data_IF_904911144371
#
_entry.id   IF_904911144371
#
_cell.length_a   1.000
_cell.length_b   1.000
_cell.length_c   1.000
_cell.angle_alpha   90.00
_cell.angle_beta   90.00
_cell.angle_gamma   90.00
#
_symmetry.space_group_name_H-M   'P 1'
#
loop_
_entity.id
_entity.type
_entity.pdbx_description
1 polymer ?
#
# COMPACT_ATOMS: atom_id res chain seq x y z
N UNK A 1 7.64 1.02 -12.99
CA UNK A 1 8.84 1.13 -12.60
C UNK A 1 9.89 0.53 -13.24
N UNK A 2 10.85 1.11 -13.12
CA UNK A 2 12.09 0.17 -13.83
C UNK A 2 13.63 -0.21 -12.73
N UNK A 3 14.31 -1.24 -12.95
CA UNK A 3 15.43 -0.99 -12.17
C UNK A 3 16.74 -0.18 -12.81
N UNK A 4 17.04 0.67 -11.85
CA UNK A 4 18.42 1.52 -12.48
C UNK A 4 19.06 1.21 -11.59
N UNK A 5 20.18 0.71 -12.38
CA UNK A 5 21.36 0.48 -12.11
C UNK A 5 22.22 1.87 -11.43
N UNK A 6 21.83 1.52 -10.03
CA UNK A 6 22.99 2.60 -9.62
C UNK A 6 23.64 2.24 -9.00
N UNK A 7 25.15 2.97 -8.99
CA UNK A 7 26.51 1.97 -8.40
C UNK A 7 26.58 1.60 -7.01
N UNK A 8 26.57 0.31 -7.13
CA UNK A 8 26.51 -0.44 -5.54
C UNK A 8 27.67 0.26 -4.89
N UNK A 9 28.72 0.41 -5.58
CA UNK A 9 30.22 1.02 -5.23
C UNK A 9 29.66 2.18 -4.25
N UNK A 10 28.68 3.38 -4.64
CA UNK A 10 28.77 4.55 -3.93
C UNK A 10 28.01 4.15 -2.65
N UNK A 11 27.12 3.26 -2.73
CA UNK A 11 26.46 2.84 -1.24
C UNK A 11 27.54 2.10 -0.54
N UNK A 12 28.44 1.55 -0.76
CA UNK A 12 29.17 1.02 0.00
C UNK A 12 30.74 1.74 0.53
N UNK A 13 31.14 2.75 -0.47
CA UNK A 13 31.78 4.00 -0.18
C UNK A 13 31.07 4.50 0.58
N UNK A 14 29.85 4.88 0.86
CA UNK A 14 28.93 6.01 1.47
C UNK A 14 28.83 5.38 2.92
N UNK A 15 28.47 4.07 2.90
CA UNK A 15 28.78 3.32 4.18
C UNK A 15 29.57 3.15 5.33
N UNK A 16 31.15 3.16 4.46
CA UNK A 16 32.41 3.19 5.08
C UNK A 16 32.65 4.93 5.04
N UNK A 17 32.10 6.13 4.65
CA UNK A 17 32.90 6.89 5.40
C UNK A 17 31.15 7.48 6.16
N UNK A 18 30.14 7.28 6.52
CA UNK A 18 29.50 7.10 7.36
C UNK A 18 29.93 6.15 8.80
N UNK A 19 30.16 5.56 8.49
CA UNK A 19 30.99 4.42 9.80
C UNK A 19 32.18 5.67 10.51
N UNK A 20 32.80 6.32 9.36
CA UNK A 20 33.84 6.91 10.46
C UNK A 20 33.50 8.51 10.89
N UNK A 21 32.17 9.15 10.37
CA UNK A 21 31.72 10.35 10.76
C UNK A 21 31.11 9.97 12.48
N UNK A 22 30.93 11.36 12.95
CA UNK A 22 31.20 11.25 14.39
C UNK A 22 29.52 12.05 14.70
N UNK A 23 28.21 11.58 15.51
CA UNK A 23 27.50 12.28 15.55
C UNK A 23 27.26 13.39 17.07
N UNK A 24 26.97 14.47 16.72
CA UNK A 24 27.29 15.47 17.62
C UNK A 24 26.26 15.08 18.96
N UNK A 25 27.25 15.82 19.84
CA UNK A 25 26.59 15.72 21.26
C UNK A 25 25.61 16.91 21.80
N UNK A 26 26.11 18.09 21.25
CA UNK A 26 25.86 19.30 21.41
C UNK A 26 24.47 19.84 20.82
N UNK A 27 23.72 18.97 20.15
CA UNK A 27 22.54 19.79 19.07
C UNK A 27 21.48 20.75 19.71
N UNK A 28 21.53 21.17 21.10
CA UNK A 28 20.15 21.65 21.68
C UNK A 28 21.02 22.71 21.78
N UNK A 29 22.60 22.85 22.22
CA UNK A 29 22.96 24.20 22.81
C UNK A 29 23.55 25.55 21.61
N UNK A 30 23.54 26.78 22.33
CA UNK A 30 23.70 27.47 21.25
C UNK A 30 25.34 27.61 20.66
N UNK A 31 26.27 26.76 21.18
CA UNK A 31 27.30 26.32 20.42
C UNK A 31 27.67 25.77 19.05
N UNK A 32 28.79 25.63 18.75
CA UNK A 32 29.15 24.92 17.71
C UNK A 32 28.98 23.32 17.63
N UNK A 33 28.65 22.99 16.23
CA UNK A 33 28.25 21.10 16.58
C UNK A 33 29.58 20.74 17.23
N UNK A 34 29.82 19.67 17.96
CA UNK A 34 31.29 19.36 18.09
C UNK A 34 31.53 18.32 17.28
N UNK A 35 30.35 17.01 15.72
CA UNK A 35 30.42 16.14 15.31
C UNK A 35 30.32 16.73 14.47
N UNK A 36 30.02 15.49 13.10
CA UNK A 36 29.51 16.00 12.00
C UNK A 36 28.81 15.69 11.65
N UNK A 37 27.68 15.18 11.98
CA UNK A 37 26.54 15.59 11.62
C UNK A 37 25.21 15.19 12.89
N UNK A 38 23.87 15.70 12.85
CA UNK A 38 22.99 16.13 14.19
C UNK A 38 21.87 15.23 13.54
N UNK A 39 21.38 14.04 14.88
CA UNK A 39 20.21 13.22 14.20
C UNK A 39 18.70 13.80 15.20
N UNK A 40 17.68 13.87 14.54
CA UNK A 40 16.46 14.33 14.42
C UNK A 40 15.43 13.05 14.73
N UNK A 41 15.86 12.78 15.87
CA UNK A 41 15.46 11.24 15.90
C UNK A 41 13.33 11.50 16.07
N UNK A 42 12.56 12.45 15.79
CA UNK A 42 11.37 12.93 16.35
C UNK A 42 11.18 12.76 14.79
N UNK A 43 12.06 14.03 13.56
CA UNK A 43 11.61 13.84 12.38
C UNK A 43 12.13 12.69 11.31
N UNK A 44 12.50 11.50 12.21
CA UNK A 44 13.38 10.91 11.50
C UNK A 44 14.31 11.48 10.25
N UNK A 45 15.21 12.42 10.63
CA UNK A 45 15.94 12.97 10.13
C UNK A 45 17.70 13.48 10.40
N UNK A 46 18.66 13.45 9.14
CA UNK A 46 19.92 13.89 9.86
C UNK A 46 20.40 15.03 8.80
N UNK A 47 21.33 15.68 9.83
CA UNK A 47 21.87 16.88 9.31
C UNK A 47 23.23 17.10 9.35
N UNK A 48 24.07 16.86 7.72
CA UNK A 48 25.49 17.28 8.43
C UNK A 48 25.66 19.07 8.53
N UNK A 49 26.58 18.66 9.51
CA UNK A 49 27.66 20.10 10.04
C UNK A 49 28.55 20.34 9.20
N UNK A 50 28.81 21.81 9.34
CA UNK A 50 30.27 22.04 8.23
C UNK A 50 31.43 21.48 8.10
N UNK A 51 31.81 21.09 8.92
CA UNK A 51 32.93 19.74 9.99
C UNK A 51 32.76 18.90 8.54
N UNK A 52 31.48 18.22 9.34
CA UNK A 52 30.64 17.00 8.34
C UNK A 52 30.94 16.56 6.87
N UNK A 53 30.31 17.95 6.67
CA UNK A 53 30.91 18.26 4.80
C UNK A 53 32.60 18.29 4.38
N UNK A 54 32.38 19.04 4.77
CA UNK A 54 34.52 18.56 4.61
C UNK A 54 35.25 17.33 4.89
N UNK A 55 35.04 16.63 5.86
CA UNK A 55 35.20 15.18 6.22
C UNK A 55 34.86 14.58 5.26
N UNK A 56 33.61 14.65 5.10
CA UNK A 56 32.84 13.91 4.09
C UNK A 56 33.43 13.88 2.51
N UNK A 57 33.73 15.29 1.97
CA UNK A 57 34.02 15.51 1.39
C UNK A 57 35.68 14.77 0.82
N UNK A 58 37.09 15.17 2.58
CA UNK A 58 37.86 14.56 2.55
C UNK A 58 37.95 13.21 2.12
N UNK A 59 37.04 12.35 2.79
CA UNK A 59 36.87 10.80 2.82
C UNK A 59 36.59 10.15 1.47
N UNK A 60 35.77 11.00 0.63
CA UNK A 60 35.29 10.01 -0.76
C UNK A 60 36.80 10.96 -1.75
N UNK A 61 37.15 11.66 -1.31
CA UNK A 61 38.39 12.39 -2.60
C UNK A 61 37.46 13.43 -3.74
N UNK A 62 36.77 14.28 -2.87
CA UNK A 62 35.59 14.84 -4.01
C UNK A 62 35.66 16.34 -3.42
N UNK A 63 34.96 17.40 -4.15
CA UNK A 63 35.33 18.35 -3.47
C UNK A 63 33.76 19.14 -3.40
N UNK A 64 33.05 18.65 -4.09
CA UNK A 64 31.75 19.01 -3.85
C UNK A 64 30.93 17.51 -3.34
N UNK A 65 29.82 17.82 -2.30
CA UNK A 65 29.21 16.58 -2.74
C UNK A 65 27.77 17.20 -3.61
N UNK A 66 27.50 17.72 -3.93
CA UNK A 66 26.24 18.25 -4.63
C UNK A 66 26.32 18.20 -5.84
N UNK A 67 28.04 17.94 -6.58
CA UNK A 67 28.36 17.73 -7.92
C UNK A 67 27.25 17.22 -8.58
N UNK A 68 26.95 18.16 -9.66
CA UNK A 68 25.57 17.57 -10.64
C UNK A 68 25.86 16.17 -11.46
N UNK A 69 27.54 16.35 -11.72
CA UNK A 69 28.58 15.25 -12.58
C UNK A 69 27.99 13.57 -11.84
N UNK A 70 28.69 13.91 -10.57
CA UNK A 70 28.89 13.02 -9.57
C UNK A 70 28.36 13.36 -8.46
N UNK A 71 27.00 13.36 -8.17
CA UNK A 71 26.76 12.98 -6.71
C UNK A 71 26.85 12.50 -5.73
N UNK A 72 27.34 12.87 -4.54
CA UNK A 72 27.21 12.10 -3.29
C UNK A 72 26.35 12.50 -2.10
N UNK A 73 25.85 13.75 -1.69
CA UNK A 73 25.16 13.99 -1.33
C UNK A 73 23.41 13.45 -0.86
N UNK A 74 23.28 12.26 -1.25
CA UNK A 74 22.11 11.84 -1.19
C UNK A 74 22.30 10.41 -0.82
N UNK A 75 23.61 9.80 -0.91
CA UNK A 75 24.30 8.60 -0.63
C UNK A 75 25.08 8.69 0.67
N UNK A 76 25.47 9.85 0.90
CA UNK A 76 26.11 10.00 2.33
C UNK A 76 24.89 10.01 3.68
N UNK A 77 23.72 11.02 3.26
CA UNK A 77 22.90 11.41 3.87
C UNK A 77 21.96 9.77 4.32
N UNK A 78 21.91 8.87 3.18
CA UNK A 78 21.12 8.13 3.39
C UNK A 78 21.83 6.92 4.36
N UNK A 79 23.25 6.70 4.00
CA UNK A 79 24.24 6.00 4.81
C UNK A 79 23.84 6.39 6.60
N UNK A 80 24.39 8.18 6.83
CA UNK A 80 23.92 7.88 8.14
C UNK A 80 22.84 7.85 8.53
N UNK A 81 21.78 8.39 7.26
CA UNK A 81 20.05 7.54 8.11
C UNK A 81 20.03 5.97 8.43
N UNK A 82 20.62 5.46 7.94
CA UNK A 82 20.68 4.15 7.65
C UNK A 82 21.40 3.48 8.81
N UNK A 83 22.62 4.12 9.59
CA UNK A 83 23.65 4.19 10.90
C UNK A 83 22.52 4.31 11.84
N UNK A 84 21.91 5.49 11.93
CA UNK A 84 21.31 5.87 13.51
C UNK A 84 19.68 5.64 13.44
N UNK A 85 19.30 6.11 12.80
CA UNK A 85 17.74 6.22 12.56
C UNK A 85 17.10 4.55 11.98
N UNK A 86 17.89 3.48 11.50
CA UNK A 86 17.79 2.59 11.27
C UNK A 86 18.09 1.13 11.77
N UNK A 87 17.64 0.61 12.56
CA UNK A 87 18.10 -0.50 13.85
C UNK A 87 17.83 -1.62 13.60
N UNK A 88 18.85 -2.60 13.59
CA UNK A 88 18.35 -4.00 13.09
C UNK A 88 17.77 -4.53 14.22
N UNK A 89 17.11 -5.38 14.36
CA UNK A 89 15.87 -6.36 15.18
C UNK A 89 14.86 -5.21 16.11
N UNK A 90 15.00 -3.72 15.05
CA UNK A 90 13.81 -3.19 15.76
C UNK A 90 13.22 -2.48 14.19
N UNK A 91 13.81 -1.91 13.53
CA UNK A 91 13.26 -1.68 12.37
C UNK A 91 12.98 -2.24 11.49
N UNK A 92 14.01 -3.77 11.14
CA UNK A 92 14.15 -4.81 10.25
C UNK A 92 15.22 -5.46 10.74
N UNK A 93 14.98 -7.03 10.11
CA UNK A 93 16.02 -8.09 10.45
C UNK A 93 16.50 -8.47 8.45
N UNK A 94 17.63 -9.17 9.32
CA UNK A 94 18.29 -9.74 8.30
C UNK A 94 18.04 -11.25 7.79
N UNK A 95 17.65 -11.66 6.86
CA UNK A 95 17.06 -13.09 6.92
C UNK A 95 17.39 -13.08 5.60
N UNK A 96 18.46 -14.26 5.28
CA UNK A 96 18.33 -15.45 4.04
C UNK A 96 19.57 -14.13 3.17
N UNK A 97 20.09 -13.54 3.36
CA UNK A 97 20.48 -12.36 2.74
C UNK A 97 20.41 -11.59 2.63
N UNK A 98 19.30 -11.51 3.01
CA UNK A 98 18.19 -10.12 2.56
C UNK A 98 17.34 -9.09 3.60
N UNK A 99 17.50 -7.85 3.54
CA UNK A 99 17.04 -7.10 4.68
C UNK A 99 15.14 -7.04 4.65
N UNK A 100 14.80 -7.19 5.95
CA UNK A 100 12.95 -7.81 5.68
C UNK A 100 12.78 -6.44 6.76
N UNK A 101 11.97 -5.89 6.80
CA UNK A 101 11.71 -4.76 7.14
C UNK A 101 10.39 -5.16 8.09
N UNK A 102 10.59 -4.37 9.45
CA UNK A 102 9.88 -5.01 10.87
C UNK A 102 8.48 -3.59 11.21
N UNK A 103 7.52 -3.71 11.12
CA UNK A 103 6.53 -2.74 11.86
C UNK A 103 6.94 -2.20 13.31
N UNK A 104 7.44 -1.28 13.53
CA UNK A 104 8.17 -0.94 14.54
C UNK A 104 6.85 -1.54 15.79
N UNK A 105 5.25 -1.22 15.79
CA UNK A 105 4.09 -0.87 16.99
C UNK A 105 4.08 -2.27 17.08
N UNK A 106 3.95 -3.08 15.66
CA UNK A 106 3.47 -4.50 16.10
C UNK A 106 4.80 -5.85 15.55
N UNK A 107 5.85 -5.30 15.47
CA UNK A 107 6.42 -6.57 15.31
C UNK A 107 6.62 -7.01 14.37
N UNK A 108 5.67 -6.88 13.08
CA UNK A 108 5.32 -7.94 11.81
C UNK A 108 6.59 -7.64 11.22
N UNK A 109 7.00 -8.62 10.74
CA UNK A 109 8.18 -8.89 9.49
C UNK A 109 6.89 -8.37 7.74
N UNK A 110 7.27 -7.60 7.22
CA UNK A 110 6.62 -7.03 6.06
C UNK A 110 7.49 -7.55 4.80
N UNK A 111 7.52 -8.95 4.69
CA UNK A 111 7.88 -9.48 3.35
C UNK A 111 8.15 -8.72 1.90
N UNK A 112 8.69 -8.16 0.93
CA UNK A 112 8.29 -7.37 0.14
C UNK A 112 8.89 -6.18 0.01
N UNK A 113 8.58 -5.55 1.01
CA UNK A 113 8.46 -4.18 1.20
C UNK A 113 9.60 -3.71 1.26
N UNK A 114 10.14 -2.18 0.51
CA UNK A 114 11.51 -1.77 0.68
C UNK A 114 11.02 0.24 0.99
N UNK A 115 12.43 0.04 1.86
CA UNK A 115 12.29 2.02 1.70
C UNK A 115 13.12 2.44 0.33
N UNK A 116 11.92 3.66 0.26
CA UNK A 116 12.13 4.49 -1.16
C UNK A 116 13.57 4.87 -1.07
N UNK A 117 14.15 5.89 -2.34
CA UNK A 117 14.99 6.42 -2.67
C UNK A 117 16.62 6.32 -2.07
N UNK A 118 16.50 5.18 -1.95
CA UNK A 118 18.00 4.44 -2.27
C UNK A 118 17.79 3.96 -0.15
N UNK A 119 17.51 4.53 0.45
CA UNK A 119 17.31 3.91 1.61
C UNK A 119 17.59 2.93 2.00
N UNK A 120 17.27 1.66 1.43
CA UNK A 120 16.83 0.31 1.54
C UNK A 120 18.37 -0.30 0.84
N UNK A 121 18.79 0.24 0.04
CA UNK A 121 20.56 0.05 -0.57
C UNK A 121 21.51 0.35 0.47
N UNK A 122 21.13 1.28 1.45
CA UNK A 122 21.95 2.07 2.30
C UNK A 122 22.07 1.17 3.78
N UNK A 123 20.93 0.71 3.93
CA UNK A 123 20.43 -0.78 4.87
C UNK A 123 21.29 -1.38 4.61
N UNK A 124 20.93 -2.22 3.69
CA UNK A 124 21.82 -3.43 2.35
C UNK A 124 23.31 -3.23 2.72
N UNK A 125 24.01 -2.16 2.61
CA UNK A 125 24.90 -1.81 2.63
C UNK A 125 25.71 -1.86 3.76
N UNK A 126 25.18 -1.28 4.63
CA UNK A 126 25.23 -1.14 6.28
C UNK A 126 25.56 -2.37 6.33
N UNK A 127 24.62 -3.23 6.40
CA UNK A 127 24.64 -4.49 7.11
C UNK A 127 26.22 -6.36 6.42
N UNK A 128 26.48 -4.97 4.55
CA UNK A 128 27.17 -5.89 4.52
C UNK A 128 26.59 -7.28 3.24
N UNK A 129 24.83 -6.96 3.04
CA UNK A 129 24.07 -7.70 2.41
C UNK A 129 24.62 -6.85 1.06
N UNK A 130 23.91 -8.18 -0.18
CA UNK A 130 23.85 -7.71 -1.18
C UNK A 130 22.89 -6.73 -1.71
N UNK A 131 23.52 -5.40 -2.36
CA UNK A 131 22.56 -4.65 -2.75
C UNK A 131 21.71 -4.78 -3.97
N UNK A 132 20.57 -4.75 -3.51
CA UNK A 132 19.80 -4.88 -4.59
C UNK A 132 19.67 -3.80 -5.65
N UNK A 133 19.59 -3.22 -6.76
CA UNK A 133 19.23 -2.35 -7.69
C UNK A 133 17.55 -1.71 -7.30
N UNK A 134 18.15 -0.57 -7.05
CA UNK A 134 17.08 0.59 -6.69
C UNK A 134 15.84 0.67 -7.67
N UNK A 135 14.70 0.21 -7.51
CA UNK A 135 13.41 0.68 -8.26
C UNK A 135 13.37 2.00 -8.43
N UNK A 136 13.13 2.58 -9.51
CA UNK A 136 12.63 3.77 -9.84
C UNK A 136 11.05 3.90 -10.26
N UNK A 137 10.65 4.75 -10.16
CA UNK A 137 9.54 5.60 -11.20
C UNK A 137 9.51 6.06 -12.23
N UNK A 138 9.41 5.60 -13.09
CA UNK A 138 10.23 5.71 -15.02
C UNK A 138 8.88 6.56 -15.68
N UNK A 139 7.57 6.35 -14.97
CA UNK A 139 6.64 7.25 -15.08
C UNK A 139 5.33 6.45 -14.58
N UNK A 140 4.79 7.78 -13.99
CA UNK A 140 3.58 7.83 -13.32
C UNK A 140 2.27 9.07 -13.89
N UNK A 141 1.21 8.79 -14.04
CA UNK A 141 0.37 9.58 -13.71
C UNK A 141 -0.77 8.87 -13.44
N UNK A 142 -1.94 9.85 -12.92
CA UNK A 142 -3.01 9.66 -11.87
C UNK A 142 -4.34 9.30 -12.73
N UNK A 143 -5.15 8.38 -12.98
CA UNK A 143 -6.25 8.32 -13.77
C UNK A 143 -7.21 9.29 -14.04
N UNK A 144 -7.49 10.48 -12.98
CA UNK A 144 -7.62 11.83 -13.32
C UNK A 144 -6.64 12.64 -14.34
N UNK A 145 -5.78 12.53 -14.34
CA UNK A 145 -5.09 13.22 -15.30
C UNK A 145 -4.68 12.95 -16.80
N UNK A 146 -4.68 10.96 -16.72
CA UNK A 146 -4.87 9.88 -18.04
C UNK A 146 -6.17 10.33 -18.49
N UNK A 147 -7.29 10.55 -18.10
CA UNK A 147 -8.42 10.35 -18.51
C UNK A 147 -9.03 11.77 -19.50
N UNK A 148 -8.15 12.90 -18.56
CA UNK A 148 -8.37 14.38 -19.20
C UNK A 148 -7.59 14.59 -20.33
N UNK A 149 -6.41 13.48 -20.53
CA UNK A 149 -5.83 13.53 -22.07
C UNK A 149 -6.81 12.98 -23.30
N UNK A 150 -7.51 13.02 -23.21
CA UNK A 150 -8.33 11.75 -23.84
C UNK A 150 -9.53 13.32 -24.90
N UNK A 151 -9.79 13.60 -26.06
CA UNK A 151 -10.46 14.82 -26.78
C UNK A 151 -11.83 14.84 -26.37
N UNK A 152 -12.31 13.30 -25.99
CA UNK A 152 -13.84 13.31 -25.68
C UNK A 152 -13.73 12.26 -24.89
N UNK A 153 -14.20 12.64 -23.32
CA UNK A 153 -14.42 11.60 -22.45
C UNK A 153 -16.17 11.56 -21.94
N UNK A 154 -16.64 10.46 -21.84
CA UNK A 154 -17.78 9.95 -21.50
C UNK A 154 -17.88 8.57 -20.82
N UNK A 155 -18.93 8.30 -19.94
CA UNK A 155 -18.97 7.24 -19.24
C UNK A 155 -20.51 6.86 -18.81
N UNK A 156 -20.81 5.46 -18.44
CA UNK A 156 -21.63 5.29 -17.99
C UNK A 156 -21.79 4.38 -16.92
N UNK A 157 -23.23 4.48 -16.24
CA UNK A 157 -22.82 4.00 -14.77
C UNK A 157 -24.69 3.69 -14.18
N UNK A 158 -24.90 3.30 -13.13
CA UNK A 158 -25.92 3.05 -12.51
C UNK A 158 -26.00 3.90 -11.09
N UNK A 159 -25.20 4.19 -10.49
CA UNK A 159 -25.10 5.19 -9.78
C UNK A 159 -24.31 6.35 -9.65
N UNK A 160 -24.05 7.33 -10.42
CA UNK A 160 -22.83 8.31 -11.02
C UNK A 160 -23.98 9.75 -10.40
N UNK A 161 -25.27 9.89 -10.15
CA UNK A 161 -25.80 10.60 -9.49
C UNK A 161 -25.24 11.54 -8.07
N UNK A 162 -25.02 10.40 -7.52
CA UNK A 162 -24.58 10.71 -5.88
C UNK A 162 -23.10 11.49 -6.43
N UNK A 163 -22.67 11.13 -7.34
CA UNK A 163 -21.11 11.76 -7.20
C UNK A 163 -20.78 12.97 -8.51
N UNK A 164 -21.89 13.58 -8.78
CA UNK A 164 -22.32 14.33 -9.73
C UNK A 164 -21.57 15.47 -9.48
N UNK A 165 -21.19 16.15 -8.73
CA UNK A 165 -20.22 17.28 -8.37
C UNK A 165 -18.52 17.09 -8.60
N UNK A 166 -18.50 15.36 -8.21
CA UNK A 166 -16.97 15.41 -8.41
C UNK A 166 -16.71 15.14 -9.81
N UNK A 167 -17.81 14.57 -10.80
CA UNK A 167 -17.58 14.03 -11.81
C UNK A 167 -17.64 15.71 -13.03
N UNK A 168 -18.08 16.67 -12.51
CA UNK A 168 -18.46 18.22 -13.03
C UNK A 168 -16.83 18.74 -12.53
N UNK A 169 -16.61 18.69 -11.51
CA UNK A 169 -15.29 19.44 -10.93
C UNK A 169 -13.93 18.96 -11.57
N UNK A 170 -13.99 17.63 -11.20
CA UNK A 170 -12.49 16.56 -12.18
C UNK A 170 -12.18 16.81 -13.45
N UNK A 171 -13.86 16.44 -14.00
CA UNK A 171 -13.87 16.08 -15.38
C UNK A 171 -14.52 16.83 -16.39
N UNK A 172 -15.39 17.74 -15.87
CA UNK A 172 -16.04 18.66 -16.42
C UNK A 172 -17.46 17.77 -17.72
N UNK A 173 -17.59 16.72 -16.90
CA UNK A 173 -18.69 15.73 -16.87
C UNK A 173 -20.22 15.59 -16.25
N UNK A 174 -21.04 16.04 -16.85
CA UNK A 174 -22.03 16.40 -16.88
C UNK A 174 -22.92 14.73 -16.39
N UNK A 175 -23.45 14.95 -15.37
CA UNK A 175 -24.64 13.35 -14.86
C UNK A 175 -26.13 13.69 -15.31
N UNK A 176 -26.27 12.92 -16.67
CA UNK A 176 -27.77 12.95 -16.93
C UNK A 176 -28.29 11.42 -16.29
N UNK A 177 -29.25 11.64 -15.89
CA UNK A 177 -30.17 10.36 -15.32
C UNK A 177 -31.28 10.04 -16.32
N UNK A 178 -30.61 8.67 -16.97
CA UNK A 178 -31.60 7.98 -18.45
C UNK A 178 -32.60 7.11 -17.74
N UNK A 179 -33.70 7.86 -18.08
CA UNK A 179 -35.12 7.20 -17.83
C UNK A 179 -35.17 5.65 -17.58
N UNK A 180 -35.36 4.65 -16.49
CA UNK A 180 -35.38 3.07 -16.70
C UNK A 180 -36.83 2.87 -17.97
N UNK A 181 -36.40 1.27 -18.63
CA UNK A 181 -37.25 1.50 -19.62
C UNK A 181 -38.56 0.55 -18.86
N UNK A 182 -38.41 0.02 -17.43
CA UNK A 182 -39.27 -0.35 -16.76
C UNK A 182 -39.25 0.44 -15.36
N UNK A 183 -40.52 0.31 -15.20
CA UNK A 183 -40.89 1.10 -13.60
C UNK A 183 -40.33 -0.02 -12.48
N UNK A 184 -39.27 0.64 -11.87
CA UNK A 184 -38.94 -0.60 -10.46
C UNK A 184 -39.35 -0.63 -9.55
N UNK A 185 -40.12 -2.03 -9.53
CA UNK A 185 -40.69 -2.87 -8.51
C UNK A 185 -39.96 -3.60 -7.07
N UNK A 186 -39.03 -2.71 -7.22
CA UNK A 186 -37.51 -3.46 -5.67
C UNK A 186 -37.70 -2.81 -4.77
N UNK A 187 -38.49 -3.57 -3.57
CA UNK A 187 -38.92 -2.96 -2.13
C UNK A 187 -37.32 -2.75 -1.32
N UNK A 188 -36.73 -1.53 -1.01
CA UNK A 188 -35.58 -1.50 -0.60
C UNK A 188 -35.99 -1.22 0.91
N UNK A 189 -35.58 -2.66 1.95
CA UNK A 189 -36.00 -2.65 3.56
C UNK A 189 -34.98 -1.73 4.24
N UNK A 190 -35.13 -1.17 5.16
CA UNK A 190 -34.40 -0.42 6.25
C UNK A 190 -33.53 -1.44 6.58
N UNK A 191 -31.70 -0.74 7.03
CA UNK A 191 -31.19 -1.37 7.86
C UNK A 191 -31.27 -2.15 9.10
N UNK A 192 -30.48 -3.36 9.25
CA UNK A 192 -31.05 -4.33 10.51
C UNK A 192 -29.39 -4.11 11.55
N UNK A 193 -29.30 -3.18 12.31
CA UNK A 193 -28.15 -3.70 13.42
C UNK A 193 -28.50 -4.61 14.34
N UNK A 194 -27.32 -4.85 14.42
CA UNK A 194 -26.83 -5.49 15.48
C UNK A 194 -25.42 -5.45 16.63
N UNK A 195 -26.10 -6.30 17.99
CA UNK A 195 -24.99 -5.70 19.21
C UNK A 195 -23.57 -6.38 18.52
N UNK A 196 -23.56 -7.36 18.12
CA UNK A 196 -22.49 -8.29 18.00
C UNK A 196 -22.37 -8.44 16.48
N UNK A 197 -20.90 -8.88 15.86
CA UNK A 197 -20.59 -9.38 14.34
C UNK A 197 -21.46 -11.15 14.43
N UNK A 198 -21.04 -11.80 15.24
CA UNK A 198 -21.61 -13.11 15.42
C UNK A 198 -23.31 -13.32 15.16
N UNK A 199 -23.45 -12.26 16.01
CA UNK A 199 -25.13 -11.90 16.35
C UNK A 199 -25.65 -11.92 14.82
N UNK A 200 -25.19 -11.13 13.81
CA UNK A 200 -25.31 -10.47 12.99
C UNK A 200 -25.21 -11.67 11.80
N UNK A 201 -23.77 -12.18 11.96
CA UNK A 201 -23.81 -13.47 10.39
C UNK A 201 -25.03 -14.48 11.19
N UNK A 202 -25.13 -15.34 12.31
CA UNK A 202 -26.34 -16.04 11.92
C UNK A 202 -27.47 -15.60 11.89
N UNK A 203 -27.62 -13.95 12.02
CA UNK A 203 -29.45 -13.44 11.86
C UNK A 203 -29.21 -13.73 10.18
N UNK A 204 -28.45 -13.52 9.26
CA UNK A 204 -28.33 -13.34 8.05
C UNK A 204 -28.28 -14.77 7.74
N UNK A 205 -27.60 -15.35 8.23
CA UNK A 205 -27.64 -17.29 7.74
C UNK A 205 -28.66 -17.73 7.86
N UNK A 206 -29.69 -17.61 9.09
CA UNK A 206 -31.54 -17.88 9.57
C UNK A 206 -32.51 -17.21 8.16
N UNK A 207 -32.12 -15.74 7.79
CA UNK A 207 -32.23 -15.07 6.98
C UNK A 207 -32.46 -16.11 5.43
N UNK A 208 -31.09 -16.13 5.17
CA UNK A 208 -30.86 -17.04 4.07
C UNK A 208 -31.67 -18.31 3.72
N UNK A 209 -31.84 -19.07 4.98
CA UNK A 209 -32.12 -19.95 5.23
C UNK A 209 -34.21 -20.32 4.63
N UNK A 210 -34.40 -19.35 5.80
CA UNK A 210 -36.06 -18.95 5.09
C UNK A 210 -36.15 -18.89 4.19
N UNK A 211 -35.41 -17.50 2.91
CA UNK A 211 -35.55 -17.31 1.87
C UNK A 211 -35.50 -18.77 0.81
N UNK A 212 -34.37 -19.06 1.09
CA UNK A 212 -34.32 -20.21 0.58
C UNK A 212 -35.31 -21.80 0.48
N UNK A 213 -35.73 -21.96 1.92
CA UNK A 213 -37.36 -22.84 1.77
C UNK A 213 -38.01 -21.98 1.01
N UNK A 214 -38.37 -21.38 1.06
CA UNK A 214 -39.18 -20.27 0.21
C UNK A 214 -39.38 -20.69 -1.27
N UNK A 215 -38.16 -21.03 -1.65
CA UNK A 215 -37.67 -21.00 -2.76
C UNK A 215 -37.08 -19.58 -3.90
N UNK A 216 -36.95 -18.58 -3.09
CA UNK A 216 -36.71 -17.43 -3.30
C UNK A 216 -34.93 -17.23 -3.51
N UNK A 217 -34.59 -16.34 -4.68
CA UNK A 217 -33.16 -16.06 -4.97
C UNK A 217 -32.37 -15.48 -3.92
N UNK A 218 -31.33 -15.55 -3.38
CA UNK A 218 -30.39 -14.80 -2.17
C UNK A 218 -28.84 -14.34 -3.09
N UNK A 219 -28.76 -13.05 -3.14
CA UNK A 219 -27.58 -12.63 -3.35
C UNK A 219 -27.02 -11.74 -1.87
N UNK A 220 -25.92 -12.44 -1.25
CA UNK A 220 -25.29 -12.06 -0.31
C UNK A 220 -24.00 -11.37 -0.41
N UNK A 221 -23.50 -10.00 -0.60
CA UNK A 221 -22.62 -9.17 -0.63
C UNK A 221 -21.82 -8.81 0.72
N UNK A 222 -20.50 -9.48 0.92
CA UNK A 222 -19.64 -9.24 2.03
C UNK A 222 -18.14 -8.30 1.03
N UNK A 223 -18.02 -7.91 2.00
CA UNK A 223 -16.68 -6.85 2.17
C UNK A 223 -15.01 -7.47 2.31
N UNK A 224 -14.91 -9.25 2.71
CA UNK A 224 -13.29 -9.55 2.54
C UNK A 224 -14.00 -11.00 2.42
N UNK A 225 -12.94 -11.71 1.91
CA UNK A 225 -12.95 -13.22 1.78
C UNK A 225 -13.41 -14.19 3.07
N UNK A 226 -12.56 -13.72 4.12
CA UNK A 226 -12.98 -13.89 5.29
C UNK A 226 -14.19 -14.18 5.58
N UNK A 227 -15.08 -13.16 5.29
CA UNK A 227 -16.40 -13.01 5.98
C UNK A 227 -17.34 -13.40 4.67
N UNK A 228 -16.99 -13.66 3.70
CA UNK A 228 -17.23 -14.60 2.90
C UNK A 228 -17.40 -16.53 3.43
N UNK A 229 -16.12 -17.09 3.22
CA UNK A 229 -16.06 -17.98 4.16
C UNK A 229 -16.73 -18.43 5.54
N UNK A 230 -16.67 -17.14 6.12
CA UNK A 230 -17.48 -17.41 7.71
C UNK A 230 -18.62 -17.60 7.64
N UNK A 231 -19.72 -16.95 6.61
CA UNK A 231 -20.96 -17.28 6.32
C UNK A 231 -21.19 -18.51 5.58
N UNK A 232 -20.39 -18.68 4.54
CA UNK A 232 -20.41 -20.50 3.82
C UNK A 232 -20.45 -21.63 4.96
N UNK A 233 -19.66 -21.47 6.05
CA UNK A 233 -19.57 -22.22 7.04
C UNK A 233 -20.85 -22.62 7.40
N UNK A 234 -21.25 -21.50 7.78
CA UNK A 234 -22.78 -21.00 8.78
C UNK A 234 -23.71 -21.49 7.96
N UNK A 235 -24.14 -21.38 6.73
CA UNK A 235 -25.04 -21.48 5.61
C UNK A 235 -24.70 -23.07 5.61
N UNK A 236 -23.51 -24.35 5.40
CA UNK A 236 -23.19 -25.57 5.46
C UNK A 236 -23.33 -26.29 6.50
N UNK A 237 -23.68 -25.50 7.64
CA UNK A 237 -23.94 -26.13 8.60
C UNK A 237 -25.59 -26.14 9.28
N UNK A 238 -26.38 -25.70 8.53
CA UNK A 238 -27.65 -25.27 8.12
C UNK A 238 -28.22 -26.53 7.36
N UNK A 239 -27.26 -26.94 6.38
CA UNK A 239 -27.66 -27.38 4.92
C UNK A 239 -28.03 -27.08 3.90
N UNK A 240 -27.68 -25.65 3.65
CA UNK A 240 -28.65 -24.70 2.81
C UNK A 240 -27.05 -24.85 1.13
N UNK A 241 -27.51 -25.47 0.21
CA UNK A 241 -26.46 -24.86 -0.81
C UNK A 241 -26.29 -24.07 -1.89
N UNK A 242 -25.22 -23.44 -1.31
CA UNK A 242 -24.43 -22.18 -1.99
C UNK A 242 -23.92 -21.78 -2.98
N UNK A 243 -22.95 -21.38 -3.45
CA UNK A 243 -22.18 -20.43 -4.71
C UNK A 243 -21.51 -19.78 -3.66
N UNK A 244 -20.08 -19.45 -3.85
CA UNK A 244 -19.10 -18.60 -3.29
C UNK A 244 -18.48 -17.88 -4.32
N UNK A 245 -18.53 -16.46 -4.82
CA UNK A 245 -17.33 -15.96 -5.51
C UNK A 245 -16.18 -15.47 -4.91
N UNK A 246 -15.09 -16.22 -5.56
CA UNK A 246 -13.90 -15.63 -5.12
C UNK A 246 -13.25 -15.04 -6.16
N UNK A 247 -13.06 -14.34 -5.88
CA UNK A 247 -12.63 -12.41 -7.25
C UNK A 247 -11.24 -13.19 -7.61
N UNK A 248 -11.07 -13.96 -7.76
CA UNK A 248 -9.77 -14.76 -8.27
C UNK A 248 -9.37 -14.52 -9.52
N UNK A 249 -8.73 -14.00 -10.45
CA UNK A 249 -8.46 -14.08 -11.20
C UNK A 249 -8.76 -15.10 -12.06
N UNK A 250 -8.09 -16.50 -11.72
CA UNK A 250 -8.23 -17.62 -12.17
C UNK A 250 -9.81 -18.05 -12.35
N UNK A 251 -10.67 -17.74 -11.53
CA UNK A 251 -12.23 -17.83 -11.93
C UNK A 251 -13.34 -16.81 -12.31
N UNK A 252 -12.66 -16.06 -12.75
CA UNK A 252 -13.22 -14.58 -13.16
C UNK A 252 -14.42 -15.01 -14.16
N UNK A 253 -13.99 -16.24 -15.46
CA UNK A 253 -14.90 -16.93 -16.51
C UNK A 253 -16.13 -17.69 -15.53
N UNK A 254 -15.86 -18.66 -14.49
CA UNK A 254 -16.50 -19.26 -14.03
C UNK A 254 -17.40 -18.93 -13.19
N UNK A 255 -17.21 -17.51 -12.29
CA UNK A 255 -17.92 -16.48 -11.83
C UNK A 255 -19.41 -16.45 -12.50
N UNK A 256 -19.17 -15.61 -13.80
CA UNK A 256 -20.00 -14.85 -14.73
C UNK A 256 -21.31 -16.33 -15.01
N UNK A 257 -20.68 -17.44 -15.07
CA UNK A 257 -21.53 -18.87 -15.35
C UNK A 257 -22.15 -18.53 -13.70
N UNK A 258 -21.86 -18.73 -12.44
CA UNK A 258 -22.44 -18.95 -11.18
C UNK A 258 -23.29 -17.58 -11.47
N UNK A 259 -23.22 -16.18 -11.68
CA UNK A 259 -23.95 -15.11 -11.69
C UNK A 259 -25.14 -15.52 -12.74
N UNK A 260 -25.04 -16.14 -13.96
CA UNK A 260 -26.14 -16.04 -14.47
C UNK A 260 -27.22 -16.93 -14.08
N UNK A 261 -26.75 -18.24 -13.26
CA UNK A 261 -27.67 -18.96 -12.52
C UNK A 261 -28.04 -18.50 -11.26
N UNK A 262 -27.31 -17.26 -10.61
CA UNK A 262 -27.93 -17.11 -9.71
C UNK A 262 -29.58 -16.80 -8.93
N UNK A 263 -29.95 -16.59 -10.24
CA UNK A 263 -31.49 -16.04 -10.26
C UNK A 263 -32.50 -17.01 -10.12
N UNK A 264 -32.20 -18.60 -10.16
CA UNK A 264 -32.94 -19.66 -10.19
C UNK A 264 -33.91 -20.12 -8.86
N UNK A 265 -34.99 -20.72 -8.84
CA UNK A 265 -35.32 -20.97 -7.58
C UNK A 265 -34.93 -21.49 -6.55
N UNK A 266 -34.42 -20.91 -5.02
CA UNK A 266 -34.01 -21.45 -4.42
C UNK A 266 -32.06 -21.04 -4.45
N UNK A 267 -31.61 -20.97 -5.12
CA UNK A 267 -30.53 -20.22 -5.14
C UNK A 267 -29.98 -19.28 -4.37
N UNK A 268 -28.72 -19.69 -3.85
CA UNK A 268 -28.10 -18.50 -2.99
C UNK A 268 -26.72 -18.75 -3.11
N UNK A 269 -26.10 -17.19 -3.60
CA UNK A 269 -25.01 -17.05 -3.84
C UNK A 269 -24.20 -15.83 -2.75
N UNK A 270 -23.04 -15.80 -2.54
CA UNK A 270 -22.42 -15.02 -1.83
C UNK A 270 -21.28 -14.30 -2.75
N UNK A 271 -21.14 -13.26 -2.45
CA UNK A 271 -20.43 -12.31 -3.46
C UNK A 271 -19.60 -11.63 -2.30
#
# INVERSE_FOLDING_TARGET
>A
SGQVDRPSEKYMRASEVAALLQRSTNTDSEEEPDGHYEVDEKGRNVLLTDQGFINAEQLLGVSDLFDSNDPWAHYIFNAIKAKELFIKDVNYIVRGGEIVIVDELTGRVMPGRRWSDGLHQAVESKEGVEIQPETQTLASITYQNFFLLYPKLSGMTGTAKTEELEFEKTYKLEVTVVPTNRVSRRRDQPDVVYKTEIGKWRAIAADCAELHAEGRPVLVGTTSVEKSEFLSQLLNEQGIPHNLLNAKPENVEREAEIVAQAGRRGAVTIS
#
